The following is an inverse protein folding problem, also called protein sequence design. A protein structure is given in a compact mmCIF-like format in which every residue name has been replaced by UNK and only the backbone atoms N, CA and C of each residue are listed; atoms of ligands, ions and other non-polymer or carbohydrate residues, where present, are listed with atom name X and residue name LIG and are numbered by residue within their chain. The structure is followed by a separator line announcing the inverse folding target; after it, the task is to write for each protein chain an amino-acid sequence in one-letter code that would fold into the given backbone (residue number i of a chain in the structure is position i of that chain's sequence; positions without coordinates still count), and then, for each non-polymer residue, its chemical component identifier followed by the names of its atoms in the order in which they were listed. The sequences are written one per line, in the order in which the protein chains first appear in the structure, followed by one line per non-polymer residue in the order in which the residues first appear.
data_IF_908765809595
#
_entry.id   IF_908765809595
#
_cell.length_a   1.000
_cell.length_b   1.000
_cell.length_c   1.000
_cell.angle_alpha   90.00
_cell.angle_beta   90.00
_cell.angle_gamma   90.00
#
_symmetry.space_group_name_H-M   'P 1'
#
loop_
_entity.id
_entity.type
_entity.pdbx_description
1 polymer ?
#
# COMPACT_ATOMS: atom_id res chain seq x y z
N UNK A 1 -10.93 -7.66 16.20
CA UNK A 1 -12.63 -7.97 16.60
C UNK A 1 -12.61 -6.23 16.69
N UNK A 2 -13.39 -5.66 16.02
CA UNK A 2 -13.60 -3.93 16.21
C UNK A 2 -14.72 -3.89 17.23
N UNK A 3 -15.88 -4.93 16.84
CA UNK A 3 -17.43 -4.75 17.98
C UNK A 3 -17.82 -6.54 17.45
N UNK A 4 -18.32 -6.70 19.10
CA UNK A 4 -19.22 -7.72 19.09
C UNK A 4 -20.20 -7.53 19.66
N UNK A 5 -21.67 -8.38 18.87
CA UNK A 5 -22.78 -7.94 19.42
C UNK A 5 -22.86 -9.25 19.44
N UNK A 6 -23.93 -9.60 20.81
CA UNK A 6 -23.85 -10.61 21.14
C UNK A 6 -25.46 -10.99 20.92
N UNK A 7 -25.81 -12.32 20.35
CA UNK A 7 -27.33 -12.75 20.21
C UNK A 7 -27.64 -14.01 20.98
N UNK A 8 -29.07 -13.40 21.45
CA UNK A 8 -29.57 -14.90 22.48
C UNK A 8 -30.54 -15.00 22.23
N UNK A 9 -31.21 -16.37 22.45
CA UNK A 9 -32.06 -16.57 21.61
C UNK A 9 -33.53 -16.31 23.13
N UNK A 10 -34.34 -15.76 23.38
CA UNK A 10 -34.89 -15.13 24.00
C UNK A 10 -36.21 -16.40 24.45
N UNK A 11 -36.60 -16.96 23.63
CA UNK A 11 -37.62 -18.24 23.83
C UNK A 11 -37.48 -19.48 22.59
N UNK A 12 -37.49 -20.89 23.87
CA UNK A 12 -37.53 -21.92 23.18
C UNK A 12 -38.15 -22.04 21.43
N UNK A 13 -37.92 -22.28 20.39
CA UNK A 13 -38.36 -22.08 18.93
C UNK A 13 -39.43 -23.33 18.90
N UNK A 14 -39.87 -24.17 19.87
CA UNK A 14 -40.76 -25.74 20.06
C UNK A 14 -42.04 -25.10 20.90
N UNK A 15 -41.63 -24.34 21.73
CA UNK A 15 -42.74 -24.40 22.83
C UNK A 15 -43.27 -22.80 23.44
N UNK A 16 -41.83 -22.18 23.02
CA UNK A 16 -42.71 -20.80 23.28
C UNK A 16 -41.86 -20.01 25.15
N UNK A 17 -41.47 -21.52 25.51
CA UNK A 17 -40.56 -20.55 26.83
C UNK A 17 -39.35 -20.01 26.99
N UNK A 18 -39.14 -18.95 27.67
CA UNK A 18 -38.42 -18.05 28.03
C UNK A 18 -37.30 -18.41 28.36
N UNK A 19 -36.16 -18.39 27.92
CA UNK A 19 -34.67 -19.13 27.76
C UNK A 19 -33.88 -18.11 29.03
N UNK A 20 -32.99 -18.73 29.69
CA UNK A 20 -31.99 -17.98 30.26
C UNK A 20 -30.89 -18.72 30.43
N UNK A 21 -29.54 -17.98 30.36
CA UNK A 21 -28.35 -19.14 30.44
C UNK A 21 -27.29 -18.30 29.49
N UNK A 22 -26.35 -19.06 29.81
CA UNK A 22 -24.54 -18.61 29.31
C UNK A 22 -24.47 -19.82 28.34
N UNK A 23 -24.03 -19.49 27.15
CA UNK A 23 -22.85 -20.01 26.41
C UNK A 23 -21.68 -20.00 26.23
N UNK A 24 -20.62 -20.95 26.63
CA UNK A 24 -19.00 -20.14 26.57
C UNK A 24 -18.88 -20.72 25.32
N UNK A 25 -19.02 -21.19 24.36
CA UNK A 25 -18.55 -21.52 23.01
C UNK A 25 -19.59 -21.00 22.23
N UNK A 26 -19.87 -19.87 21.59
CA UNK A 26 -21.10 -19.68 20.80
C UNK A 26 -20.62 -19.78 19.12
N UNK A 27 -21.76 -20.02 18.57
CA UNK A 27 -21.76 -20.31 16.87
C UNK A 27 -20.87 -18.60 16.82
N UNK A 28 -19.80 -18.96 15.96
CA UNK A 28 -19.64 -16.89 15.27
C UNK A 28 -19.65 -16.92 14.13
N UNK A 29 -20.41 -15.78 13.32
CA UNK A 29 -20.68 -15.82 12.51
C UNK A 29 -20.08 -13.75 12.18
N UNK A 30 -19.17 -13.76 11.14
CA UNK A 30 -18.42 -12.57 11.01
C UNK A 30 -18.85 -11.90 9.72
N UNK A 31 -19.36 -10.43 9.55
CA UNK A 31 -19.85 -9.68 8.76
C UNK A 31 -18.56 -8.64 9.01
N UNK A 32 -17.87 -8.52 7.54
CA UNK A 32 -16.84 -7.45 6.99
C UNK A 32 -17.40 -6.31 6.29
N UNK A 33 -16.97 -5.47 6.74
CA UNK A 33 -18.03 -3.79 6.25
C UNK A 33 -17.03 -3.27 5.88
N UNK A 34 -17.04 -2.47 5.20
CA UNK A 34 -16.23 -0.84 4.17
C UNK A 34 -16.86 0.12 5.13
N UNK A 35 -16.79 1.31 5.90
CA UNK A 35 -17.11 2.39 6.38
C UNK A 35 -17.03 3.27 5.54
N UNK A 36 -18.41 3.88 5.15
CA UNK A 36 -17.80 5.55 4.28
C UNK A 36 -16.56 5.82 4.39
N UNK A 37 -15.90 5.92 2.87
CA UNK A 37 -14.63 6.91 2.28
C UNK A 37 -14.28 8.15 2.36
N UNK A 38 -14.04 8.95 3.23
CA UNK A 38 -14.28 10.06 3.14
C UNK A 38 -12.89 11.24 2.95
N UNK A 39 -12.59 11.82 1.89
CA UNK A 39 -11.48 12.64 2.03
C UNK A 39 -11.56 13.46 3.15
N UNK A 40 -10.27 13.87 3.63
CA UNK A 40 -9.89 14.98 4.84
C UNK A 40 -9.23 16.17 3.60
N UNK A 41 -9.86 17.06 3.52
CA UNK A 41 -9.40 18.60 2.42
C UNK A 41 -8.95 19.40 3.57
N UNK A 42 -7.84 19.85 3.20
CA UNK A 42 -7.35 20.64 4.28
C UNK A 42 -6.46 22.51 3.68
N UNK A 43 -7.63 23.24 3.76
CA UNK A 43 -7.38 24.47 3.25
C UNK A 43 -6.47 25.42 3.67
N UNK A 44 -5.22 25.97 3.21
CA UNK A 44 -4.29 26.56 3.62
C UNK A 44 -4.31 27.89 3.12
N UNK A 45 -4.82 28.93 4.08
CA UNK A 45 -4.90 30.33 4.00
C UNK A 45 -3.53 31.01 3.98
N UNK A 46 -3.22 31.68 3.09
CA UNK A 46 -2.02 32.80 2.45
C UNK A 46 -2.66 34.10 2.90
N UNK A 47 -2.52 34.88 4.24
CA UNK A 47 -3.23 36.11 4.07
C UNK A 47 -1.74 36.94 3.81
N UNK A 48 -2.03 38.64 3.26
CA UNK A 48 -1.61 39.53 2.66
C UNK A 48 -1.85 40.31 3.72
N UNK A 49 -0.83 41.31 4.14
CA UNK A 49 -1.04 42.69 4.90
C UNK A 49 0.23 44.00 4.42
N UNK A 50 -0.24 44.72 4.98
CA UNK A 50 0.31 45.77 4.65
C UNK A 50 1.08 46.27 5.77
N UNK A 51 2.51 46.68 5.59
CA UNK A 51 3.12 47.53 6.97
C UNK A 51 2.98 49.31 6.46
N UNK A 52 2.34 49.38 8.14
CA UNK A 52 1.65 50.90 8.40
C UNK A 52 3.26 51.16 8.22
N UNK A 53 4.13 51.17 8.21
CA UNK A 53 5.52 51.71 8.52
C UNK A 53 5.99 52.62 7.29
N UNK A 54 6.32 51.27 6.07
CA UNK A 54 6.85 51.23 4.85
C UNK A 54 6.24 51.10 3.44
N UNK A 55 4.92 50.84 4.11
CA UNK A 55 4.02 50.31 2.94
C UNK A 55 4.54 49.08 2.30
N UNK A 56 5.30 48.29 2.80
CA UNK A 56 5.57 46.98 2.17
C UNK A 56 4.46 46.23 1.90
N UNK A 57 4.19 45.36 1.43
CA UNK A 57 3.00 44.30 1.15
C UNK A 57 3.80 42.42 1.50
N UNK A 58 3.91 42.14 2.27
CA UNK A 58 4.20 40.77 2.80
C UNK A 58 2.98 39.74 2.68
N UNK A 59 3.28 38.52 2.46
CA UNK A 59 2.40 37.14 2.09
C UNK A 59 2.67 36.69 3.26
N UNK A 60 2.03 35.93 4.08
CA UNK A 60 2.44 34.17 4.58
C UNK A 60 3.20 33.04 3.39
N UNK A 61 3.85 33.03 3.87
CA UNK A 61 4.39 31.52 3.04
C UNK A 61 3.73 30.38 4.01
N UNK A 62 3.84 29.24 2.38
CA UNK A 62 3.46 27.74 3.04
C UNK A 62 4.79 27.19 3.89
N UNK A 63 4.44 26.16 4.61
CA UNK A 63 5.34 25.32 5.61
C UNK A 63 5.95 24.44 4.59
N UNK A 64 7.13 24.45 4.11
CA UNK A 64 7.94 23.72 3.52
C UNK A 64 7.33 22.17 3.20
N UNK A 65 6.63 21.33 4.03
CA UNK A 65 6.16 20.08 4.26
C UNK A 65 5.00 20.46 3.24
N UNK A 66 3.89 21.15 3.16
CA UNK A 66 2.98 21.12 2.39
C UNK A 66 3.05 21.54 1.21
N UNK A 67 4.52 22.46 0.73
CA UNK A 67 4.36 22.96 -0.55
C UNK A 67 5.30 21.67 -1.71
N UNK A 68 4.76 20.55 -1.52
CA UNK A 68 5.66 19.63 -1.89
C UNK A 68 4.67 18.87 -3.23
N UNK A 69 3.39 18.81 -2.47
CA UNK A 69 2.17 18.24 -3.61
C UNK A 69 0.72 18.84 -2.94
N UNK A 70 -0.40 18.86 -4.02
CA UNK A 70 -1.37 19.27 -3.78
C UNK A 70 -2.29 18.24 -2.91
N UNK A 71 -1.59 17.07 -3.26
CA UNK A 71 -1.91 15.29 -2.43
C UNK A 71 -1.49 15.01 -1.48
N UNK A 72 -2.16 14.47 -0.04
CA UNK A 72 -1.40 14.06 0.95
C UNK A 72 -0.60 12.78 0.52
N UNK A 73 0.12 12.82 2.14
CA UNK A 73 1.23 11.57 1.43
C UNK A 73 0.13 10.04 1.12
N UNK A 74 -0.33 9.84 1.99
CA UNK A 74 -1.55 8.58 2.01
C UNK A 74 -2.64 8.68 -0.14
N UNK A 75 -3.03 9.18 0.18
CA UNK A 75 -3.59 9.57 -1.52
C UNK A 75 -2.27 9.79 -2.82
N UNK A 76 -1.50 10.23 -1.97
CA UNK A 76 -0.14 9.70 -3.05
C UNK A 76 0.30 8.53 -2.99
N UNK A 77 0.44 8.04 -2.11
CA UNK A 77 0.80 6.15 -1.94
C UNK A 77 -0.61 5.59 -2.51
N UNK A 78 -1.34 5.78 -1.94
CA UNK A 78 -2.97 5.24 -3.15
C UNK A 78 -2.73 5.02 -4.29
N UNK A 79 -2.92 6.40 -5.29
CA UNK A 79 -2.02 6.08 -6.57
C UNK A 79 -0.80 5.62 -6.79
N UNK A 80 0.56 5.53 -6.55
CA UNK A 80 1.37 5.02 -6.83
C UNK A 80 1.01 3.18 -6.41
N UNK A 81 0.72 2.72 -5.50
CA UNK A 81 0.23 1.37 -5.72
C UNK A 81 -0.99 1.26 -6.64
N UNK A 82 -1.61 1.69 -6.87
CA UNK A 82 -2.94 1.60 -7.96
C UNK A 82 -2.55 1.32 -9.26
N UNK A 83 -1.05 2.63 -9.58
CA UNK A 83 -0.60 2.50 -10.46
C UNK A 83 0.36 1.25 -10.92
N UNK A 84 1.45 0.78 -9.99
CA UNK A 84 2.42 -0.30 -9.71
C UNK A 84 1.92 -1.45 -9.72
N UNK A 85 0.93 -2.08 -8.96
CA UNK A 85 0.23 -3.14 -8.20
C UNK A 85 -0.96 -3.76 -9.30
N UNK A 86 -1.45 -2.89 -9.80
CA UNK A 86 -2.97 -3.38 -10.81
C UNK A 86 -2.41 -2.67 -12.22
N UNK A 87 -3.41 -2.95 -13.11
CA UNK A 87 -2.95 -2.80 -14.82
C UNK A 87 -4.38 -1.81 -14.39
N UNK A 88 -3.86 -0.90 -14.00
CA UNK A 88 -4.71 0.72 -13.94
C UNK A 88 -4.24 1.53 -14.89
N UNK A 89 -4.98 1.82 -16.00
CA UNK A 89 -4.66 3.18 -16.35
C UNK A 89 -5.10 4.52 -16.38
N UNK A 90 -4.41 5.49 -16.40
CA UNK A 90 -4.33 6.44 -15.81
C UNK A 90 -6.27 6.98 -15.54
N UNK A 91 -7.02 6.72 -16.49
CA UNK A 91 -8.41 7.07 -16.84
C UNK A 91 -8.82 6.03 -15.67
N UNK A 92 -8.84 4.75 -15.34
CA UNK A 92 -9.73 3.95 -14.51
C UNK A 92 -9.15 4.51 -13.31
N UNK A 93 -7.72 4.88 -13.04
CA UNK A 93 -7.44 5.37 -11.58
C UNK A 93 -8.14 6.39 -11.12
N UNK A 94 -8.16 7.71 -12.19
CA UNK A 94 -9.15 8.92 -11.79
C UNK A 94 -10.28 8.53 -11.30
N UNK A 95 -11.18 7.68 -12.27
CA UNK A 95 -12.33 6.75 -12.42
C UNK A 95 -12.93 6.62 -10.87
N UNK A 96 -11.83 5.78 -10.56
CA UNK A 96 -11.92 4.66 -9.02
C UNK A 96 -11.70 6.12 -7.78
N UNK A 97 -10.77 6.32 -8.03
CA UNK A 97 -10.62 7.58 -6.70
C UNK A 97 -11.62 8.48 -7.09
N UNK A 98 -12.53 9.07 -7.86
CA UNK A 98 -13.66 9.55 -8.35
C UNK A 98 -14.63 8.72 -7.66
N UNK A 99 -15.12 7.62 -7.76
CA UNK A 99 -16.13 6.89 -7.13
C UNK A 99 -16.24 6.48 -5.82
N UNK A 100 -14.89 6.10 -5.57
CA UNK A 100 -14.83 5.86 -4.38
C UNK A 100 -14.08 7.10 -2.74
N UNK A 101 -13.66 7.76 -3.66
CA UNK A 101 -13.26 8.92 -2.42
C UNK A 101 -13.94 9.67 -2.75
N UNK A 102 -14.58 10.11 -4.19
CA UNK A 102 -14.92 11.87 -4.40
C UNK A 102 -13.20 12.42 -4.73
N UNK A 103 -12.13 11.75 -5.10
CA UNK A 103 -11.64 12.31 -5.27
C UNK A 103 -11.12 12.70 -6.75
N UNK A 104 -11.10 13.89 -7.56
CA UNK A 104 -10.87 14.46 -8.90
C UNK A 104 -9.13 15.02 -8.86
N UNK A 105 -8.22 13.84 -9.74
CA UNK A 105 -7.02 14.30 -9.54
C UNK A 105 -6.94 14.22 -11.40
N UNK A 106 -6.42 14.82 -11.64
CA UNK A 106 -5.24 15.01 -13.07
C UNK A 106 -4.14 14.37 -13.95
N UNK A 107 -4.50 13.37 -14.90
CA UNK A 107 -3.05 12.66 -15.00
C UNK A 107 -2.02 13.61 -14.59
N UNK A 108 -1.50 14.60 -14.67
CA UNK A 108 0.01 15.39 -15.14
C UNK A 108 -0.15 15.02 -13.30
N UNK A 109 -0.84 15.48 -12.39
CA UNK A 109 -0.88 15.57 -10.94
C UNK A 109 -0.11 13.64 -10.71
N UNK A 110 -0.98 12.77 -11.06
CA UNK A 110 -0.47 11.55 -10.87
C UNK A 110 0.87 10.88 -11.23
N UNK A 111 1.23 11.48 -12.69
CA UNK A 111 2.56 11.79 -13.17
C UNK A 111 3.65 12.16 -12.16
N UNK A 112 3.30 13.42 -12.10
CA UNK A 112 4.45 14.05 -10.81
C UNK A 112 4.28 12.96 -9.59
N UNK A 113 2.92 12.62 -9.51
CA UNK A 113 2.70 11.50 -7.92
C UNK A 113 3.48 10.54 -7.72
N UNK A 114 3.97 9.85 -9.09
CA UNK A 114 4.42 8.39 -9.31
C UNK A 114 5.97 8.55 -9.92
N UNK A 115 6.66 9.86 -9.74
CA UNK A 115 7.58 10.22 -10.30
C UNK A 115 8.60 10.41 -8.83
N UNK A 116 7.61 11.31 -8.01
CA UNK A 116 8.13 11.41 -6.58
C UNK A 116 8.57 10.12 -5.89
N UNK A 117 7.21 9.60 -5.81
CA UNK A 117 7.04 7.80 -5.38
C UNK A 117 8.97 7.53 -6.33
N UNK A 118 8.99 7.33 -7.04
CA UNK A 118 9.76 6.63 -8.21
C UNK A 118 11.32 6.95 -7.49
N UNK A 119 11.43 8.46 -6.92
CA UNK A 119 12.85 8.56 -6.63
C UNK A 119 12.96 8.12 -5.31
N UNK A 120 11.65 8.24 -3.97
CA UNK A 120 12.10 8.02 -2.68
C UNK A 120 11.94 6.63 -2.68
N UNK A 121 11.67 5.75 -3.73
CA UNK A 121 11.83 4.54 -3.46
C UNK A 121 13.19 3.33 -4.32
N UNK A 122 13.59 4.41 -4.74
CA UNK A 122 15.28 4.12 -5.20
C UNK A 122 16.26 3.21 -4.09
N UNK A 123 16.45 4.14 -3.47
CA UNK A 123 17.19 3.58 -2.18
C UNK A 123 16.70 2.48 -1.86
N UNK A 124 15.76 2.43 -1.07
CA UNK A 124 15.29 1.27 -0.51
C UNK A 124 15.36 0.05 -1.36
N UNK A 125 14.85 0.10 -3.00
CA UNK A 125 14.74 -0.96 -3.84
C UNK A 125 16.34 -1.38 -3.83
N UNK A 126 17.32 -0.55 -4.36
CA UNK A 126 18.39 -0.71 -4.92
C UNK A 126 19.03 -1.81 -3.52
N UNK A 127 18.42 -1.09 -1.73
CA UNK A 127 19.17 -2.07 -0.89
C UNK A 127 18.22 -3.13 -0.83
N UNK A 128 17.39 -3.10 -1.01
CA UNK A 128 16.04 -4.87 -0.93
C UNK A 128 16.80 -5.68 -2.33
N UNK A 129 16.96 -5.34 -3.50
CA UNK A 129 18.17 -6.18 -4.88
C UNK A 129 19.21 -6.76 -4.32
N UNK A 130 19.67 -5.68 -3.37
CA UNK A 130 21.59 -5.87 -3.10
C UNK A 130 21.24 -7.18 -2.33
N UNK A 131 20.23 -7.16 -1.24
CA UNK A 131 20.19 -8.18 -0.10
C UNK A 131 19.51 -9.52 -1.12
N UNK A 132 18.58 -9.44 -1.65
CA UNK A 132 17.89 -10.70 -2.50
C UNK A 132 19.34 -11.44 -3.39
N UNK A 133 20.24 -10.50 -4.25
CA UNK A 133 21.48 -11.28 -4.63
C UNK A 133 22.51 -11.78 -3.90
N UNK A 134 22.50 -11.64 -2.44
CA UNK A 134 23.25 -12.25 -1.72
C UNK A 134 22.76 -13.56 -1.25
N UNK A 135 21.93 -13.81 -1.35
CA UNK A 135 20.60 -14.89 -0.85
C UNK A 135 21.21 -15.89 -1.66
N UNK A 136 21.70 -17.20 -1.39
CA UNK A 136 22.23 -18.61 -1.90
C UNK A 136 21.13 -19.56 -2.40
N UNK A 137 19.65 -18.99 -2.13
CA UNK A 137 18.62 -19.66 -3.12
C UNK A 137 17.44 -18.63 -2.72
N UNK A 138 17.15 -18.42 -4.26
CA UNK A 138 15.94 -17.64 -4.97
C UNK A 138 15.21 -18.23 -5.16
N UNK A 139 13.67 -18.00 -4.53
CA UNK A 139 12.41 -18.81 -4.73
C UNK A 139 11.25 -17.70 -5.92
N UNK A 140 12.17 -17.97 -7.24
CA UNK A 140 11.22 -17.23 -8.28
C UNK A 140 10.15 -17.86 -8.38
N UNK A 141 8.80 -17.09 -7.75
CA UNK A 141 7.34 -17.12 -7.91
C UNK A 141 7.22 -17.34 -9.84
N UNK A 142 6.82 -17.67 -10.21
CA UNK A 142 6.79 -17.93 -11.85
C UNK A 142 5.41 -17.19 -12.22
N UNK A 143 6.02 -15.71 -13.10
CA UNK A 143 4.78 -14.40 -13.02
C UNK A 143 3.44 -14.80 -13.67
N UNK A 144 2.44 -14.68 -13.50
CA UNK A 144 1.33 -15.18 -13.88
C UNK A 144 0.91 -14.57 -15.25
N UNK A 145 1.55 -15.42 -16.29
CA UNK A 145 1.24 -14.72 -17.35
C UNK A 145 -0.33 -13.77 -17.91
N UNK A 146 -0.38 -12.40 -17.66
CA UNK A 146 -1.30 -11.47 -18.53
C UNK A 146 -0.86 -10.17 -18.84
N UNK A 147 0.61 -10.00 -18.67
CA UNK A 147 0.82 -8.64 -19.95
C UNK A 147 1.69 -9.16 -20.94
N UNK A 148 1.04 -8.99 -22.46
CA UNK A 148 1.81 -8.79 -22.86
C UNK A 148 2.76 -8.28 -22.95
N UNK A 149 4.42 -8.71 -23.76
CA UNK A 149 5.31 -7.40 -24.21
C UNK A 149 5.52 -7.17 -24.59
N UNK A 150 5.35 -4.96 -24.65
CA UNK A 150 6.07 -4.09 -26.22
C UNK A 150 7.26 -4.49 -25.83
N UNK A 151 8.35 -4.94 -26.38
CA UNK A 151 9.95 -4.51 -26.87
C UNK A 151 10.86 -6.01 -26.49
N UNK A 152 11.36 -6.42 -26.95
CA UNK A 152 12.21 -7.81 -27.08
C UNK A 152 12.99 -7.58 -26.00
N UNK A 153 13.20 -8.86 -25.19
CA UNK A 153 13.80 -9.20 -24.01
C UNK A 153 14.16 -10.37 -24.00
N UNK A 154 14.61 -11.65 -24.75
CA UNK A 154 15.15 -12.94 -23.93
C UNK A 154 15.92 -12.96 -22.70
N UNK A 155 14.67 -13.00 -21.39
CA UNK A 155 16.06 -13.53 -20.74
C UNK A 155 16.51 -14.95 -20.82
N UNK A 156 17.50 -15.03 -20.93
CA UNK A 156 18.58 -16.12 -20.83
C UNK A 156 19.08 -16.13 -19.42
N UNK A 157 18.63 -17.41 -18.95
CA UNK A 157 18.78 -18.14 -17.90
C UNK A 157 20.40 -18.64 -18.10
N UNK A 158 21.29 -17.41 -16.96
CA UNK A 158 22.65 -17.53 -16.79
C UNK A 158 22.77 -18.06 -14.95
N UNK A 159 22.96 -19.35 -15.19
CA UNK A 159 23.63 -19.45 -13.87
C UNK A 159 24.85 -19.05 -13.91
N UNK A 160 24.58 -18.17 -12.56
CA UNK A 160 25.99 -17.57 -11.81
C UNK A 160 26.57 -18.81 -11.09
N UNK A 161 27.57 -19.78 -11.92
CA UNK A 161 28.15 -20.84 -10.77
C UNK A 161 29.58 -20.34 -10.29
N UNK A 162 30.23 -19.59 -9.31
CA UNK A 162 31.03 -19.58 -8.60
C UNK A 162 31.82 -21.27 -8.21
N UNK A 163 32.94 -21.57 -9.20
CA UNK A 163 33.39 -23.09 -8.04
C UNK A 163 32.27 -24.01 -9.01
N UNK A 164 33.37 -25.07 -9.94
CA UNK A 164 33.14 -26.01 -10.34
C UNK A 164 32.96 -27.16 -9.58
N UNK A 165 31.81 -27.92 -9.38
CA UNK A 165 31.80 -29.23 -8.94
C UNK A 165 30.41 -29.72 -9.29
N UNK A 166 30.44 -31.29 -9.89
CA UNK A 166 28.87 -31.80 -10.66
C UNK A 166 28.88 -32.63 -9.38
N UNK A 167 27.30 -32.20 -8.45
CA UNK A 167 27.08 -32.76 -7.63
C UNK A 167 25.57 -33.65 -7.66
N UNK A 168 24.76 -34.60 -6.91
CA UNK A 168 23.60 -35.17 -7.30
C UNK A 168 22.24 -33.93 -6.95
N UNK A 169 21.51 -34.16 -7.88
CA UNK A 169 19.93 -34.06 -7.70
C UNK A 169 19.20 -34.94 -6.41
N UNK A 170 19.07 -34.44 -5.29
CA UNK A 170 18.77 -35.45 -4.19
C UNK A 170 17.64 -34.42 -3.52
N UNK A 171 15.86 -34.47 -3.59
CA UNK A 171 14.78 -33.85 -3.40
C UNK A 171 15.18 -34.05 -1.49
N UNK A 172 15.13 -33.11 -1.24
CA UNK A 172 14.87 -32.24 0.02
C UNK A 172 13.75 -32.14 0.48
N UNK A 173 13.05 -32.56 1.15
CA UNK A 173 11.42 -32.40 1.78
C UNK A 173 11.54 -31.19 2.82
N UNK A 174 10.62 -30.43 2.89
CA UNK A 174 10.26 -29.14 3.50
C UNK A 174 10.24 -29.16 4.79
N UNK A 175 11.32 -28.72 4.70
CA UNK A 175 11.38 -28.35 6.86
C UNK A 175 11.25 -26.32 6.95
N UNK A 176 10.48 -25.76 7.22
CA UNK A 176 9.79 -24.68 7.86
C UNK A 176 10.78 -24.55 8.57
N UNK A 177 11.96 -23.66 8.10
CA UNK A 177 12.36 -22.86 8.95
C UNK A 177 11.99 -21.04 8.89
N UNK A 178 11.03 -20.49 9.88
CA UNK A 178 11.52 -19.07 9.76
C UNK A 178 12.21 -18.17 9.53
N UNK A 179 11.90 -17.38 8.46
CA UNK A 179 12.17 -16.34 8.21
C UNK A 179 11.42 -15.42 8.87
N UNK A 180 11.47 -15.25 10.03
CA UNK A 180 11.89 -13.62 10.57
C UNK A 180 12.48 -12.81 9.60
N UNK A 181 11.54 -12.30 8.93
CA UNK A 181 11.63 -10.79 7.69
C UNK A 181 12.05 -9.74 8.81
N UNK A 182 12.95 -8.85 8.46
CA UNK A 182 12.86 -7.32 9.21
C UNK A 182 11.23 -6.95 8.71
N UNK A 183 10.14 -6.89 9.40
CA UNK A 183 9.06 -6.22 9.00
C UNK A 183 9.04 -5.06 8.08
N UNK A 184 8.67 -5.53 7.02
CA UNK A 184 8.20 -4.82 5.52
C UNK A 184 7.84 -3.58 6.02
N UNK A 185 7.04 -3.62 7.18
CA UNK A 185 6.17 -2.27 7.45
C UNK A 185 6.97 -1.33 7.85
N UNK A 186 7.99 -1.56 8.96
CA UNK A 186 9.37 -0.91 8.68
C UNK A 186 9.87 0.42 7.88
N UNK A 187 10.00 -0.07 6.45
CA UNK A 187 10.51 -0.12 5.57
C UNK A 187 9.49 0.85 4.82
N UNK A 188 8.10 0.79 4.99
CA UNK A 188 7.32 1.43 4.18
C UNK A 188 7.06 2.62 5.18
N UNK A 189 6.87 2.30 5.93
CA UNK A 189 6.45 3.78 7.37
C UNK A 189 7.65 4.67 7.15
N UNK A 190 8.74 4.23 7.06
CA UNK A 190 9.87 5.55 6.41
C UNK A 190 10.43 5.90 5.54
N UNK A 191 9.30 5.47 4.37
CA UNK A 191 9.29 5.68 3.06
C UNK A 191 8.13 6.85 2.87
N UNK A 192 7.18 6.50 3.49
CA UNK A 192 5.81 7.69 3.89
C UNK A 192 5.81 8.30 4.58
N UNK A 193 7.29 9.03 5.34
CA UNK A 193 7.72 9.74 6.03
C UNK A 193 8.36 11.05 4.93
N UNK A 194 9.02 10.70 3.81
CA UNK A 194 9.66 10.69 2.77
C UNK A 194 8.89 11.50 1.61
N UNK A 195 7.51 11.31 1.62
CA UNK A 195 6.82 11.70 0.30
C UNK A 195 5.69 13.00 0.65
#
# INVERSE_FOLDING_TARGET
MDEVVEHHPQACRRCGTLLQGQDPEPLRHQVIEIPPITPLVIEHRLHRLVCPCCSTSTCASLPAEVEVSHYGPRLSALVGLLGSAFPLSFSKTQALLDQLLGVQISRGAMATIRQRLSAALEQPMQEALAFARQQSVVYVGTPEKDSRPIGAGFVRLLRVNQAGKRGDIKSARSQKHGLQMPSGALIADQAIKKL
#
